data_IF_251444840392
#
_entry.id   IF_251444840392
#
_cell.length_a   1.000
_cell.length_b   1.000
_cell.length_c   1.000
_cell.angle_alpha   90.00
_cell.angle_beta   90.00
_cell.angle_gamma   90.00
#
_symmetry.space_group_name_H-M   'P 1'
#
loop_
_entity.id
_entity.type
_entity.pdbx_description
1 polymer ?
#
# COMPACT_ATOMS: atom_id res chain seq x y z
N UNK A 1 -25.74 34.28 -63.63
CA UNK A 1 -26.95 34.58 -62.02
C UNK A 1 -25.73 33.89 -61.27
N UNK A 2 -25.53 34.36 -60.03
CA UNK A 2 -24.85 33.72 -59.16
C UNK A 2 -25.84 33.47 -58.12
N UNK A 3 -26.15 32.31 -57.59
CA UNK A 3 -26.50 31.96 -56.51
C UNK A 3 -25.85 31.96 -54.59
N UNK A 4 -25.85 32.75 -53.85
CA UNK A 4 -25.38 32.74 -52.89
C UNK A 4 -25.92 31.94 -51.50
N UNK A 5 -25.23 30.92 -51.05
CA UNK A 5 -25.51 30.16 -49.96
C UNK A 5 -24.94 30.76 -49.00
N UNK A 6 -25.73 31.30 -48.04
CA UNK A 6 -25.11 31.50 -46.75
C UNK A 6 -25.68 30.90 -45.54
N UNK A 7 -24.60 29.73 -45.22
CA UNK A 7 -24.81 28.72 -43.88
C UNK A 7 -24.60 29.88 -42.96
N UNK A 8 -25.57 30.20 -42.04
CA UNK A 8 -25.47 30.98 -41.01
C UNK A 8 -25.17 29.74 -39.86
N UNK A 9 -23.59 30.01 -39.37
CA UNK A 9 -22.75 29.34 -38.17
C UNK A 9 -23.42 30.12 -36.52
N UNK A 10 -24.31 28.78 -36.42
CA UNK A 10 -24.92 29.32 -34.98
C UNK A 10 -23.94 29.02 -34.05
N UNK A 11 -23.73 30.09 -32.65
CA UNK A 11 -22.74 30.14 -31.55
C UNK A 11 -22.57 28.83 -30.78
N UNK A 12 -21.78 28.34 -30.42
CA UNK A 12 -21.81 27.25 -29.48
C UNK A 12 -22.53 27.82 -28.63
N UNK A 13 -22.98 27.33 -27.23
CA UNK A 13 -23.65 27.77 -26.07
C UNK A 13 -22.58 27.21 -24.89
N UNK A 14 -21.86 27.85 -23.64
CA UNK A 14 -21.17 27.61 -23.14
C UNK A 14 -21.76 26.87 -22.04
N UNK A 15 -20.87 25.84 -21.38
CA UNK A 15 -21.94 24.91 -19.82
C UNK A 15 -21.37 26.09 -18.68
N UNK A 16 -22.80 26.56 -18.48
CA UNK A 16 -22.95 27.08 -17.07
C UNK A 16 -22.36 25.89 -15.94
N UNK A 17 -21.13 27.14 -15.25
CA UNK A 17 -20.96 26.92 -13.83
C UNK A 17 -22.14 26.97 -12.87
N UNK A 18 -22.38 25.49 -12.05
CA UNK A 18 -22.79 25.01 -11.04
C UNK A 18 -22.66 25.80 -10.09
N UNK A 19 -22.62 27.09 -9.48
CA UNK A 19 -22.43 27.87 -8.42
C UNK A 19 -23.02 26.52 -6.94
N UNK A 20 -22.50 25.94 -6.47
CA UNK A 20 -23.03 25.48 -5.26
C UNK A 20 -22.63 26.59 -4.11
N UNK A 21 -24.23 27.24 -3.74
CA UNK A 21 -24.04 27.87 -2.36
C UNK A 21 -23.67 27.28 -1.38
N UNK A 22 -22.81 27.66 -0.54
CA UNK A 22 -22.26 27.01 1.24
C UNK A 22 -22.69 28.20 1.65
N UNK A 23 -24.00 27.37 2.77
CA UNK A 23 -25.13 28.46 3.66
C UNK A 23 -23.97 28.37 4.17
N UNK A 24 -23.24 29.55 5.16
CA UNK A 24 -22.91 29.69 6.40
C UNK A 24 -23.61 29.18 7.76
N UNK A 25 -23.63 28.48 8.29
CA UNK A 25 -24.78 28.39 9.66
C UNK A 25 -23.43 28.93 10.89
N UNK A 26 -23.08 29.61 11.19
CA UNK A 26 -22.52 29.84 12.45
C UNK A 26 -23.38 29.26 13.55
N UNK A 27 -22.96 28.77 14.71
CA UNK A 27 -23.71 28.49 15.77
C UNK A 27 -22.11 27.89 16.67
N UNK A 28 -22.43 29.13 17.39
CA UNK A 28 -21.15 28.88 18.64
C UNK A 28 -22.34 28.98 19.77
N UNK A 29 -21.36 27.28 20.39
CA UNK A 29 -21.43 26.70 21.74
C UNK A 29 -20.76 26.44 22.59
N UNK A 30 -20.29 27.57 23.25
CA UNK A 30 -18.69 27.05 24.37
C UNK A 30 -19.75 26.14 25.45
N UNK A 31 -18.71 25.08 25.79
CA UNK A 31 -19.01 24.22 27.17
C UNK A 31 -17.55 24.39 27.53
N UNK A 32 -17.48 24.99 28.79
CA UNK A 32 -16.56 25.12 29.51
C UNK A 32 -17.12 24.24 30.69
N UNK A 33 -16.46 22.88 31.00
CA UNK A 33 -16.66 22.02 32.07
C UNK A 33 -15.04 21.95 32.38
N UNK A 34 -14.59 23.05 33.57
CA UNK A 34 -13.18 22.88 34.35
C UNK A 34 -14.01 21.89 35.60
N UNK A 35 -12.93 20.18 35.50
CA UNK A 35 -12.95 19.58 37.05
C UNK A 35 -11.74 19.21 36.85
N UNK A 36 -10.46 19.75 37.80
CA UNK A 36 -9.93 19.32 38.74
C UNK A 36 -10.27 18.12 39.86
N UNK A 37 -9.57 16.72 39.28
CA UNK A 37 -9.25 16.01 40.42
C UNK A 37 -7.91 15.34 40.22
N UNK A 38 -7.03 16.41 41.68
CA UNK A 38 -6.04 15.51 42.15
C UNK A 38 -5.76 15.12 42.87
N UNK A 39 -4.67 13.97 43.17
CA UNK A 39 -4.43 13.09 44.41
C UNK A 39 -4.49 11.42 44.10
N UNK A 40 -4.00 10.51 43.42
CA UNK A 40 -3.13 9.97 44.28
C UNK A 40 -2.05 8.93 44.02
N UNK A 41 -0.90 9.02 43.82
CA UNK A 41 -0.03 7.85 43.63
C UNK A 41 0.06 7.08 44.96
N UNK A 42 0.48 5.76 45.17
CA UNK A 42 1.18 5.45 46.09
C UNK A 42 2.19 4.06 45.03
N UNK A 43 3.41 4.09 45.79
CA UNK A 43 4.16 3.03 45.75
C UNK A 43 5.11 2.29 44.66
N UNK A 44 6.07 2.67 44.31
CA UNK A 44 6.76 2.18 43.72
C UNK A 44 7.62 0.62 44.98
N UNK A 45 7.71 -0.26 44.62
CA UNK A 45 8.46 -1.40 45.75
C UNK A 45 10.00 -0.81 44.61
N UNK A 46 11.07 -1.41 45.44
CA UNK A 46 12.45 -1.08 45.48
C UNK A 46 12.86 -2.65 45.13
N UNK A 47 13.36 -2.73 44.36
CA UNK A 47 14.05 -4.11 44.01
C UNK A 47 15.62 -4.14 43.76
N UNK A 48 16.11 -4.14 44.73
CA UNK A 48 17.77 -4.51 45.00
C UNK A 48 18.50 -5.68 43.89
N UNK A 49 19.28 -4.99 43.41
CA UNK A 49 20.04 -5.56 42.70
C UNK A 49 20.78 -7.05 43.36
N UNK A 50 20.05 -8.49 42.93
CA UNK A 50 20.76 -9.75 43.73
C UNK A 50 22.06 -9.86 42.40
N UNK A 51 23.16 -9.76 42.95
CA UNK A 51 24.56 -10.72 41.85
C UNK A 51 23.96 -12.05 41.95
N UNK A 52 24.26 -12.75 40.74
CA UNK A 52 24.48 -14.32 40.73
C UNK A 52 25.96 -14.27 39.97
N UNK A 53 26.57 -14.81 40.37
CA UNK A 53 27.66 -15.83 39.37
C UNK A 53 27.22 -16.69 38.04
N UNK A 54 28.49 -16.10 37.82
CA UNK A 54 28.80 -17.16 36.12
C UNK A 54 29.14 -18.58 36.70
N UNK A 55 28.64 -19.47 35.77
CA UNK A 55 29.17 -20.67 35.43
C UNK A 55 28.53 -20.92 34.16
N UNK A 56 29.50 -21.88 33.58
CA UNK A 56 29.67 -22.25 32.23
C UNK A 56 29.00 -23.30 31.68
N UNK A 57 28.59 -23.85 30.94
CA UNK A 57 28.39 -25.02 29.95
C UNK A 57 27.90 -25.46 28.95
N UNK A 58 27.99 -25.88 27.98
CA UNK A 58 27.46 -26.56 26.94
C UNK A 58 26.61 -26.16 25.75
N UNK A 59 27.37 -26.14 24.91
CA UNK A 59 27.14 -25.96 23.09
C UNK A 59 26.16 -27.37 23.12
N UNK A 60 24.55 -27.41 22.67
CA UNK A 60 24.34 -28.49 21.73
C UNK A 60 23.93 -28.03 20.83
N UNK A 61 24.32 -27.79 19.81
CA UNK A 61 24.03 -27.65 17.92
C UNK A 61 22.93 -28.36 17.51
N UNK A 62 21.93 -27.59 17.91
CA UNK A 62 20.60 -28.12 17.31
C UNK A 62 20.30 -27.55 15.81
N UNK A 63 20.46 -28.09 14.75
CA UNK A 63 20.36 -27.33 13.78
C UNK A 63 18.80 -27.08 13.51
N UNK A 64 18.16 -26.45 13.42
CA UNK A 64 17.11 -25.96 13.18
C UNK A 64 17.28 -25.69 11.64
N UNK A 65 16.69 -26.99 10.88
CA UNK A 65 16.12 -26.55 9.69
C UNK A 65 15.20 -25.36 9.60
N UNK A 66 15.86 -24.33 8.78
CA UNK A 66 15.17 -22.97 8.29
C UNK A 66 14.06 -23.88 6.71
N UNK A 67 13.21 -24.06 7.56
CA UNK A 67 11.69 -24.43 6.19
C UNK A 67 11.77 -22.72 5.48
N UNK A 68 12.65 -22.65 4.49
CA UNK A 68 12.46 -21.71 3.81
C UNK A 68 10.97 -22.37 3.17
N UNK A 69 10.01 -21.40 3.49
CA UNK A 69 8.60 -21.68 2.62
C UNK A 69 8.65 -20.77 1.43
N UNK A 70 8.99 -21.30 0.64
CA UNK A 70 9.30 -20.86 -0.67
C UNK A 70 7.69 -20.38 -0.89
N UNK A 71 7.57 -18.68 -0.80
CA UNK A 71 6.29 -18.06 -1.14
C UNK A 71 5.90 -18.63 -2.48
N UNK A 72 5.06 -18.81 -2.61
CA UNK A 72 4.75 -19.52 -4.24
C UNK A 72 4.62 -18.51 -4.64
N UNK A 73 5.61 -18.34 -5.96
CA UNK A 73 5.47 -16.93 -6.90
C UNK A 73 4.96 -17.72 -7.97
N UNK A 74 3.30 -17.07 -7.95
CA UNK A 74 2.78 -17.08 -9.01
C UNK A 74 2.88 -16.86 -10.21
N UNK A 75 3.68 -17.41 -11.13
CA UNK A 75 4.11 -16.86 -12.82
C UNK A 75 2.83 -16.18 -13.31
N UNK A 76 2.23 -15.35 -13.15
CA UNK A 76 1.14 -14.51 -14.04
C UNK A 76 1.20 -14.77 -15.65
N UNK A 77 0.67 -15.27 -16.19
CA UNK A 77 1.15 -14.66 -17.57
C UNK A 77 0.96 -13.37 -17.91
N UNK A 78 2.13 -12.50 -18.51
CA UNK A 78 1.92 -11.09 -19.02
C UNK A 78 0.82 -11.12 -20.17
N UNK A 79 -0.12 -10.34 -19.83
CA UNK A 79 -0.84 -9.68 -21.35
C UNK A 79 -0.18 -9.38 -22.57
N UNK A 80 -0.71 -9.81 -23.65
CA UNK A 80 0.15 -9.19 -24.75
C UNK A 80 0.86 -7.54 -24.70
N UNK A 81 -0.20 -6.54 -24.13
CA UNK A 81 -0.05 -5.64 -23.71
C UNK A 81 0.79 -5.06 -22.62
N UNK A 82 1.97 -6.04 -22.56
CA UNK A 82 2.38 -6.17 -20.83
C UNK A 82 1.56 -5.70 -19.55
N UNK A 83 0.49 -5.79 -19.40
CA UNK A 83 -0.38 -5.44 -18.35
C UNK A 83 -0.19 -6.67 -17.40
N UNK A 84 -0.19 -6.33 -15.89
CA UNK A 84 -0.49 -7.45 -15.03
C UNK A 84 -2.06 -7.82 -14.82
N UNK A 85 -2.08 -9.03 -14.73
CA UNK A 85 -3.79 -9.85 -14.77
C UNK A 85 -3.39 -10.62 -13.55
N UNK A 86 -4.19 -10.34 -12.64
CA UNK A 86 -4.31 -10.85 -11.15
C UNK A 86 -5.58 -11.58 -11.07
N UNK A 87 -5.97 -12.78 -10.95
CA UNK A 87 -7.06 -13.39 -10.34
C UNK A 87 -7.48 -13.35 -9.41
N UNK A 88 -8.64 -12.74 -9.00
CA UNK A 88 -9.14 -12.44 -7.82
C UNK A 88 -9.62 -13.74 -7.12
N UNK A 89 -9.77 -14.82 -7.48
CA UNK A 89 -9.97 -16.03 -6.81
C UNK A 89 -9.34 -16.83 -5.64
N UNK A 90 -7.62 -16.19 -6.73
CA UNK A 90 -6.75 -16.48 -5.53
C UNK A 90 -6.24 -15.56 -4.54
N UNK A 91 -6.71 -14.57 -4.53
CA UNK A 91 -6.50 -13.67 -3.62
C UNK A 91 -7.02 -13.78 -1.79
N UNK A 92 -6.31 -13.91 -0.92
CA UNK A 92 -6.65 -14.51 0.38
C UNK A 92 -6.40 -13.25 1.02
N UNK A 93 -5.96 -13.14 2.65
CA UNK A 93 -5.94 -12.57 3.58
C UNK A 93 -4.25 -12.49 3.76
N UNK A 94 -3.43 -13.76 3.08
CA UNK A 94 -2.25 -13.62 2.72
C UNK A 94 -1.75 -12.95 1.42
N UNK A 95 -0.95 -11.72 1.74
CA UNK A 95 0.03 -11.22 0.28
C UNK A 95 0.21 -12.03 -0.84
N UNK A 96 -0.32 -11.88 -1.92
CA UNK A 96 0.34 -13.02 -3.12
C UNK A 96 0.78 -11.90 -3.51
N UNK A 97 2.19 -12.10 -4.23
CA UNK A 97 3.07 -11.15 -4.67
C UNK A 97 3.18 -12.05 -6.49
N UNK A 98 3.22 -11.25 -7.01
CA UNK A 98 3.36 -11.58 -8.76
C UNK A 98 4.52 -10.51 -9.06
N UNK A 99 5.52 -11.01 -9.55
CA UNK A 99 6.48 -10.30 -10.54
C UNK A 99 6.22 -10.11 -11.70
N UNK A 100 6.46 -9.02 -12.39
CA UNK A 100 6.24 -8.74 -13.59
C UNK A 100 7.66 -7.96 -14.58
N UNK A 101 8.09 -7.81 -15.26
CA UNK A 101 9.18 -7.44 -15.96
C UNK A 101 8.43 -6.66 -16.77
N UNK A 102 9.24 -5.04 -16.97
CA UNK A 102 8.94 -3.99 -17.63
C UNK A 102 10.05 -3.22 -18.33
N UNK A 103 10.41 -3.24 -19.41
CA UNK A 103 11.27 -2.87 -20.20
C UNK A 103 12.79 -3.01 -19.55
N UNK A 104 12.62 -4.58 -19.25
CA UNK A 104 13.85 -5.02 -18.47
C UNK A 104 14.14 -5.10 -16.91
N UNK A 105 13.06 -4.27 -16.01
CA UNK A 105 13.35 -3.88 -14.99
C UNK A 105 11.89 -5.40 -14.40
N UNK A 106 12.78 -5.85 -13.27
CA UNK A 106 12.35 -6.40 -12.26
C UNK A 106 11.58 -5.60 -11.56
N UNK A 107 10.16 -6.02 -11.34
CA UNK A 107 9.28 -4.82 -10.64
C UNK A 107 8.10 -6.00 -9.61
N UNK A 108 7.49 -5.50 -9.03
CA UNK A 108 6.43 -6.88 -8.16
C UNK A 108 5.58 -5.97 -7.59
N UNK A 109 4.00 -6.36 -7.84
CA UNK A 109 3.43 -6.40 -7.83
C UNK A 109 2.49 -6.59 -5.92
N UNK A 110 1.44 -6.61 -5.42
CA UNK A 110 0.97 -7.99 -4.83
C UNK A 110 -0.78 -7.37 -4.01
N UNK A 111 -1.31 -8.54 -4.22
CA UNK A 111 -2.59 -8.18 -3.69
C UNK A 111 -2.78 -8.76 -2.95
N UNK A 112 -3.79 -8.30 -1.82
CA UNK A 112 -4.40 -8.81 -0.41
C UNK A 112 -6.06 -8.72 -0.02
N UNK A 113 -6.93 -9.64 0.55
CA UNK A 113 -7.89 -9.24 0.94
C UNK A 113 -7.46 -8.78 2.05
N UNK A 114 -8.36 -7.40 2.67
CA UNK A 114 -8.04 -6.53 3.86
C UNK A 114 -8.97 -7.12 4.65
N UNK A 115 -9.00 -7.01 6.06
CA UNK A 115 -10.05 -7.50 7.34
C UNK A 115 -11.68 -6.97 6.74
N UNK A 116 -11.59 -5.93 6.33
CA UNK A 116 -12.81 -5.30 5.48
C UNK A 116 -13.53 -6.40 4.59
N UNK A 117 -12.82 -6.87 3.91
CA UNK A 117 -13.10 -8.42 3.00
C UNK A 117 -12.89 -7.35 1.93
N UNK A 118 -12.31 -6.03 1.66
CA UNK A 118 -11.79 -5.72 0.51
C UNK A 118 -10.97 -5.91 -0.10
N UNK A 119 -10.34 -6.33 -1.34
CA UNK A 119 -8.81 -6.94 -2.31
C UNK A 119 -8.21 -5.27 -2.26
N UNK A 120 -7.22 -5.41 -2.04
CA UNK A 120 -6.18 -4.00 -1.98
C UNK A 120 -5.32 -4.87 -2.58
N UNK A 121 -4.70 -3.78 -3.19
CA UNK A 121 -3.35 -3.73 -4.32
C UNK A 121 -2.15 -2.69 -4.08
N UNK A 122 -1.03 -2.93 -4.39
CA UNK A 122 -0.09 -2.12 -4.02
C UNK A 122 1.13 -3.20 -5.13
N UNK A 123 2.34 -1.80 -5.13
CA UNK A 123 3.21 -2.12 -6.06
C UNK A 123 4.72 -2.50 -4.66
N UNK A 124 5.33 -3.75 -4.53
CA UNK A 124 6.11 -4.43 -3.58
C UNK A 124 6.78 -3.67 -3.88
N UNK A 125 7.23 -2.03 -3.54
CA UNK A 125 8.01 -1.33 -3.20
C UNK A 125 7.93 -0.03 -2.34
N UNK A 126 8.75 0.75 -1.61
CA UNK A 126 8.29 1.71 -0.45
C UNK A 126 8.75 2.97 -1.49
N UNK A 127 7.78 3.68 -0.84
CA UNK A 127 8.02 5.47 -1.52
C UNK A 127 8.91 6.20 -1.01
N UNK A 128 10.20 6.00 0.21
CA UNK A 128 10.78 6.38 0.78
C UNK A 128 12.12 6.12 0.57
N UNK A 129 12.11 4.28 0.64
CA UNK A 129 12.90 3.54 1.07
C UNK A 129 13.45 2.81 -0.45
N UNK A 130 12.69 2.99 -1.72
CA UNK A 130 12.62 2.11 -3.15
C UNK A 130 14.57 2.29 -3.38
N UNK A 131 15.24 3.52 -3.14
CA UNK A 131 16.64 3.23 -4.05
C UNK A 131 17.77 2.36 -3.11
N UNK A 132 17.10 2.47 -2.18
CA UNK A 132 17.99 1.71 -0.86
C UNK A 132 18.11 -0.17 -1.40
N UNK A 133 17.42 -0.66 -2.14
CA UNK A 133 17.45 -2.17 -2.96
C UNK A 133 16.70 -2.65 -2.30
N UNK A 134 16.52 -2.39 -0.47
CA UNK A 134 15.95 -3.45 0.88
C UNK A 134 14.16 -2.80 0.99
N UNK A 135 13.69 -1.70 -0.23
CA UNK A 135 12.69 -0.87 -0.09
C UNK A 135 11.76 -2.02 -0.41
N UNK A 136 11.10 -2.92 0.12
CA UNK A 136 10.12 -4.00 -0.67
C UNK A 136 9.32 -4.77 1.06
N UNK A 137 8.41 -5.33 0.55
CA UNK A 137 7.86 -5.74 1.83
C UNK A 137 7.96 -7.29 2.16
N UNK A 138 7.02 -7.69 3.08
CA UNK A 138 7.07 -9.06 3.51
C UNK A 138 6.15 -8.87 4.27
N UNK A 139 5.28 -10.37 4.22
CA UNK A 139 4.16 -10.11 4.80
C UNK A 139 4.32 -10.80 6.46
N UNK A 140 4.39 -10.16 8.25
CA UNK A 140 4.02 -10.69 8.99
C UNK A 140 2.44 -10.98 9.47
N UNK A 141 1.85 -11.57 9.63
CA UNK A 141 0.20 -11.71 10.09
C UNK A 141 -0.37 -10.65 9.04
N UNK A 142 -1.26 -9.52 9.72
CA UNK A 142 -2.14 -8.81 9.08
C UNK A 142 -0.96 -7.78 8.83
N UNK A 143 -0.06 -7.35 9.15
CA UNK A 143 1.03 -5.98 8.32
C UNK A 143 2.24 -6.49 7.56
N UNK A 144 2.40 -5.65 6.69
CA UNK A 144 3.68 -5.55 5.40
C UNK A 144 4.42 -4.80 6.23
N UNK A 145 6.06 -5.88 6.10
CA UNK A 145 6.90 -5.01 6.92
C UNK A 145 8.36 -4.90 6.24
N UNK A 146 8.40 -3.38 5.97
CA UNK A 146 9.79 -2.86 4.81
C UNK A 146 10.97 -3.45 5.27
N UNK A 147 11.74 -3.94 4.50
CA UNK A 147 13.04 -4.82 4.49
C UNK A 147 13.91 -4.39 4.78
N UNK A 148 13.51 -2.72 4.67
CA UNK A 148 15.02 -1.70 4.73
C UNK A 148 15.06 -0.92 6.12
N UNK A 149 13.68 -0.03 6.33
CA UNK A 149 13.25 0.14 7.44
C UNK A 149 12.69 0.04 8.70
N UNK A 150 12.20 -1.20 8.28
CA UNK A 150 10.86 -2.36 9.54
C UNK A 150 9.67 -1.14 9.93
N UNK A 151 9.10 -0.51 9.32
CA UNK A 151 8.07 0.25 9.35
C UNK A 151 7.20 -0.78 8.96
N UNK A 152 5.90 -1.31 9.56
CA UNK A 152 4.92 -2.02 10.08
C UNK A 152 3.67 -1.44 9.12
N UNK A 153 3.60 -1.88 7.86
CA UNK A 153 1.75 -1.20 7.47
C UNK A 153 1.00 -2.15 7.71
N UNK A 154 -0.43 -1.76 8.09
CA UNK A 154 -1.34 -2.59 7.60
C UNK A 154 -1.94 -3.15 6.70
N UNK A 155 -2.33 -4.43 6.97
CA UNK A 155 -3.28 -4.78 4.89
C UNK A 155 -4.49 -3.74 5.06
N UNK A 156 -5.10 -3.50 6.11
CA UNK A 156 -6.34 -2.43 5.76
C UNK A 156 -6.02 -1.64 5.51
N UNK A 157 -4.63 -0.53 5.60
CA UNK A 157 -4.09 0.70 4.86
C UNK A 157 -3.74 0.47 3.25
N UNK A 158 -4.00 -0.58 2.88
CA UNK A 158 -3.19 -0.66 1.53
C UNK A 158 -3.97 0.06 0.67
N UNK A 159 -3.71 0.70 -0.27
CA UNK A 159 -4.26 1.64 -1.25
C UNK A 159 -5.59 3.03 -0.50
N UNK A 160 -5.49 3.27 0.39
CA UNK A 160 -5.94 4.16 1.50
C UNK A 160 -5.01 5.47 1.99
N UNK A 161 -3.75 4.66 2.19
CA UNK A 161 -2.59 5.46 3.06
C UNK A 161 -1.62 6.04 2.09
N UNK A 162 -1.49 6.85 1.77
CA UNK A 162 -0.43 7.77 0.51
C UNK A 162 1.06 8.01 1.33
N UNK A 163 1.97 7.96 0.88
CA UNK A 163 3.38 8.67 1.95
C UNK A 163 3.90 7.79 2.38
N UNK A 164 5.03 8.40 2.66
CA UNK A 164 6.11 7.86 3.95
C UNK A 164 6.59 6.44 3.91
N UNK A 165 6.67 5.86 4.52
CA UNK A 165 7.52 4.36 4.27
C UNK A 165 6.11 3.31 3.94
N UNK A 166 5.65 3.93 2.94
CA UNK A 166 4.43 2.65 2.45
C UNK A 166 4.31 2.07 1.43
N UNK A 167 3.86 0.97 1.37
CA UNK A 167 3.81 0.45 -0.06
C UNK A 167 3.18 1.31 -1.45
N UNK A 168 3.55 1.81 -2.46
CA UNK A 168 3.20 2.36 -3.41
C UNK A 168 1.87 1.92 -3.62
N UNK A 169 0.74 2.59 -3.51
CA UNK A 169 -0.64 2.33 -3.77
C UNK A 169 -1.07 2.35 -5.37
N UNK A 170 -1.41 1.09 -5.90
CA UNK A 170 -2.53 0.46 -6.97
C UNK A 170 -4.15 1.23 -7.09
N UNK A 171 -3.83 2.51 -6.93
CA UNK A 171 -5.70 2.95 -6.80
C UNK A 171 -6.80 2.05 -7.70
N UNK A 172 -7.94 2.59 -7.43
CA UNK A 172 -9.04 2.26 -8.54
C UNK A 172 -8.88 3.11 -9.78
N UNK A 173 -8.21 4.33 -9.99
CA UNK A 173 -7.64 4.94 -11.24
C UNK A 173 -6.65 4.21 -11.88
N UNK A 174 -5.79 3.44 -11.04
CA UNK A 174 -4.61 2.57 -11.63
C UNK A 174 -4.92 1.50 -11.85
N UNK A 175 -6.11 0.47 -12.01
CA UNK A 175 -6.23 -0.68 -12.59
C UNK A 175 -7.49 -0.61 -13.12
N UNK A 176 -7.98 -1.98 -13.64
CA UNK A 176 -9.52 -2.02 -13.85
C UNK A 176 -9.77 -3.31 -13.45
N UNK A 177 -10.68 -3.46 -12.85
CA UNK A 177 -11.36 -4.70 -11.92
C UNK A 177 -12.72 -5.24 -12.21
N UNK A 178 -12.38 -6.69 -12.79
CA UNK A 178 -13.62 -7.24 -13.32
C UNK A 178 -14.44 -8.18 -12.28
N UNK A 179 -15.13 -9.08 -11.87
CA UNK A 179 -15.71 -9.70 -11.25
C UNK A 179 -14.65 -11.13 -11.27
N UNK A 180 -13.73 -11.37 -11.83
CA UNK A 180 -12.59 -12.37 -12.00
C UNK A 180 -11.02 -11.81 -11.97
N UNK A 181 -11.03 -10.84 -12.41
CA UNK A 181 -9.48 -10.32 -12.71
C UNK A 181 -9.29 -8.71 -11.86
N UNK A 182 -8.16 -8.46 -11.47
CA UNK A 182 -7.57 -7.15 -11.42
C UNK A 182 -6.37 -7.27 -12.39
N UNK A 183 -6.55 -6.12 -13.13
CA UNK A 183 -5.89 -5.81 -14.54
C UNK A 183 -5.22 -4.30 -14.28
N UNK A 184 -3.89 -4.42 -13.88
CA UNK A 184 -2.33 -3.08 -13.84
C UNK A 184 -1.97 -3.02 -14.72
N UNK A 185 -2.40 -1.78 -15.80
CA UNK A 185 -2.17 -1.98 -17.03
C UNK A 185 -0.81 -1.24 -17.19
N UNK A 186 0.12 -1.73 -18.29
CA UNK A 186 1.43 -1.24 -18.74
C UNK A 186 1.91 -0.28 -18.63
N UNK A 187 1.12 0.75 -18.82
CA UNK A 187 0.81 2.44 -18.70
C UNK A 187 1.02 2.81 -17.25
N UNK A 188 0.71 2.24 -16.22
CA UNK A 188 1.01 2.70 -14.78
C UNK A 188 2.31 1.97 -14.72
N UNK A 189 2.56 1.01 -14.97
CA UNK A 189 3.95 -0.19 -14.43
C UNK A 189 5.10 0.52 -15.12
N UNK A 190 5.00 0.91 -16.54
CA UNK A 190 5.98 2.04 -17.10
C UNK A 190 6.39 3.08 -16.48
N UNK A 191 5.30 3.81 -15.96
CA UNK A 191 5.60 4.70 -15.25
C UNK A 191 6.53 4.68 -13.51
N UNK A 192 5.40 3.66 -12.90
CA UNK A 192 6.08 3.54 -11.64
C UNK A 192 7.36 2.58 -11.53
N UNK A 193 7.95 1.90 -13.00
CA UNK A 193 9.15 1.80 -13.28
C UNK A 193 10.22 2.41 -12.89
N UNK A 194 10.60 3.58 -12.31
CA UNK A 194 11.63 4.39 -11.65
C UNK A 194 11.98 4.31 -10.01
N UNK A 195 10.69 3.42 -9.70
CA UNK A 195 11.09 2.91 -8.09
C UNK A 195 11.62 1.14 -8.12
N UNK A 196 12.08 1.22 -8.73
CA UNK A 196 12.66 -0.47 -9.03
C UNK A 196 13.69 -0.69 -9.60
N UNK A 197 14.28 0.61 -9.54
CA UNK A 197 15.74 0.68 -10.57
C UNK A 197 17.34 0.06 -9.57
N UNK A 198 16.74 -0.19 -8.09
CA UNK A 198 17.77 -0.95 -7.49
C UNK A 198 17.07 -1.87 -6.88
N UNK A 199 15.70 -2.17 -6.44
CA UNK A 199 14.93 -3.49 -6.11
C UNK A 199 15.30 -4.63 -5.85
N UNK A 200 15.81 -4.91 -4.91
CA UNK A 200 16.27 -6.83 -4.08
C UNK A 200 17.49 -6.81 -5.06
N UNK A 201 18.21 -5.33 -4.62
CA UNK A 201 19.71 -5.61 -5.04
C UNK A 201 20.52 -5.77 -3.78
#
# INVERSE_FOLDING_TARGET
MPNANKNGKKPAAKPGKKQVAYLSGAAVLAVVILAAVLLSSPGAPDIKPGSVTAAPAAQTSSSASTSDTAIAQTEVPGSPNGDLVIPVKDITETATFYPVTVDGVKMEAFAVKAPDGTIRTALNTCQVCYDSGRGYYKQEGDVLVCQNCGNRFRTSDVEKVKGGCNPVPVTEEDKVVTKDTITIPAEFLRKAKVLFGSWKK
#
